data_IF_789852466170
#
_entry.id   IF_789852466170
#
_cell.length_a   1.000
_cell.length_b   1.000
_cell.length_c   1.000
_cell.angle_alpha   90.00
_cell.angle_beta   90.00
_cell.angle_gamma   90.00
#
_symmetry.space_group_name_H-M   'P 1'
#
loop_
_entity.id
_entity.type
_entity.pdbx_description
1 polymer ?
#
# COMPACT_ATOMS: atom_id res chain seq x y z
N UNK A 1 10.18 27.85 -26.91
CA UNK A 1 10.40 26.16 -26.67
C UNK A 1 11.13 26.50 -24.71
N UNK A 2 10.57 25.79 -24.03
CA UNK A 2 11.23 26.76 -22.76
C UNK A 2 11.73 25.27 -21.69
N UNK A 3 12.75 24.37 -21.87
CA UNK A 3 12.72 23.55 -21.24
C UNK A 3 13.28 24.15 -19.60
N UNK A 4 12.39 23.78 -18.78
CA UNK A 4 12.33 24.23 -17.33
C UNK A 4 13.77 22.82 -16.58
N UNK A 5 14.91 22.58 -16.75
CA UNK A 5 15.41 22.49 -15.54
C UNK A 5 14.68 21.43 -14.13
N UNK A 6 14.42 20.85 -14.22
CA UNK A 6 13.44 20.02 -13.08
C UNK A 6 14.81 20.35 -12.05
N UNK A 7 15.18 20.99 -11.39
CA UNK A 7 16.03 21.16 -9.72
C UNK A 7 15.64 20.31 -8.86
N UNK A 8 15.76 19.07 -8.63
CA UNK A 8 15.61 18.19 -8.10
C UNK A 8 15.80 18.58 -6.68
N UNK A 9 15.10 18.71 -5.66
CA UNK A 9 14.84 19.04 -4.23
C UNK A 9 15.77 17.79 -3.67
N UNK A 10 16.43 17.78 -2.96
CA UNK A 10 17.24 16.62 -2.11
C UNK A 10 15.81 16.11 -1.08
N UNK A 11 15.38 17.55 -0.44
CA UNK A 11 14.57 17.29 0.95
C UNK A 11 12.99 16.38 0.26
N UNK A 12 12.92 16.99 -1.18
CA UNK A 12 11.77 15.75 -1.71
C UNK A 12 12.03 15.10 -1.62
N UNK A 13 13.12 14.66 -2.25
CA UNK A 13 13.17 12.74 -2.98
C UNK A 13 13.70 12.43 -1.06
N UNK A 14 14.18 13.02 0.09
CA UNK A 14 14.31 12.31 1.27
C UNK A 14 12.90 12.11 1.64
N UNK A 15 12.02 13.06 1.72
CA UNK A 15 10.85 13.10 1.67
C UNK A 15 9.73 11.77 1.36
N UNK A 16 10.51 11.87 -0.03
CA UNK A 16 9.51 10.46 -0.75
C UNK A 16 10.20 8.82 -0.16
N UNK A 17 11.52 9.18 -0.16
CA UNK A 17 11.94 8.24 -0.08
C UNK A 17 11.89 7.44 1.34
N UNK A 18 11.68 8.51 2.42
CA UNK A 18 10.79 7.92 4.06
C UNK A 18 9.28 7.70 3.87
N UNK A 19 8.60 8.07 2.95
CA UNK A 19 7.29 8.11 2.74
C UNK A 19 7.07 6.29 2.01
N UNK A 20 7.26 6.17 0.98
CA UNK A 20 7.39 4.85 0.22
C UNK A 20 8.00 4.03 1.10
N UNK A 21 9.57 4.53 1.89
CA UNK A 21 10.17 2.76 2.88
C UNK A 21 9.04 2.46 4.19
N UNK A 22 8.48 3.76 4.53
CA UNK A 22 7.22 3.60 5.83
C UNK A 22 6.07 2.82 4.68
N UNK A 23 5.62 3.16 3.76
CA UNK A 23 4.77 2.12 3.37
C UNK A 23 4.89 1.09 3.30
N UNK A 24 5.99 0.71 2.62
CA UNK A 24 6.84 -0.20 2.33
C UNK A 24 6.93 -1.79 3.77
N UNK A 25 7.89 -1.23 4.83
CA UNK A 25 7.79 -1.64 6.03
C UNK A 25 6.49 -1.97 6.70
N UNK A 26 5.32 -0.87 6.56
CA UNK A 26 3.72 -1.60 7.33
C UNK A 26 3.05 -2.72 6.61
N UNK A 27 3.15 -2.38 4.76
CA UNK A 27 3.05 -3.65 4.05
C UNK A 27 4.02 -5.21 5.10
N UNK A 28 4.93 -5.27 5.02
CA UNK A 28 5.65 -6.62 5.62
C UNK A 28 5.06 -6.46 7.05
N UNK A 29 4.52 -5.90 7.65
CA UNK A 29 4.33 -5.55 8.70
C UNK A 29 3.22 -6.58 9.09
N UNK A 30 2.02 -6.31 8.26
CA UNK A 30 0.51 -6.54 8.37
C UNK A 30 1.02 -8.00 8.81
N UNK A 31 0.80 -9.26 8.22
CA UNK A 31 0.54 -10.31 8.70
C UNK A 31 1.01 -10.34 10.45
N UNK A 32 1.82 -9.57 11.00
CA UNK A 32 1.82 -9.69 12.39
C UNK A 32 0.93 -8.94 13.12
N UNK A 33 0.34 -7.99 12.40
CA UNK A 33 -0.34 -6.91 12.92
C UNK A 33 -2.34 -7.45 13.03
N UNK A 34 -2.59 -7.73 11.98
CA UNK A 34 -3.86 -8.45 11.58
C UNK A 34 -3.88 -9.46 11.82
N UNK A 35 -5.31 -9.96 13.02
CA UNK A 35 -5.85 -10.91 12.86
C UNK A 35 -6.24 -12.02 11.66
N UNK A 36 -5.63 -13.20 12.27
CA UNK A 36 -5.44 -14.29 11.43
C UNK A 36 -6.96 -14.21 11.03
N UNK A 37 -7.21 -14.80 9.30
CA UNK A 37 -8.69 -14.82 8.53
C UNK A 37 -9.36 -13.30 8.22
N UNK A 38 -8.55 -12.45 8.57
CA UNK A 38 -9.04 -10.81 8.22
C UNK A 38 -8.94 -10.51 7.13
N UNK A 39 -7.74 -11.16 5.98
CA UNK A 39 -7.85 -10.77 4.91
C UNK A 39 -7.81 -11.99 3.89
N UNK A 40 -9.05 -12.57 3.80
CA UNK A 40 -9.21 -13.32 2.80
C UNK A 40 -9.42 -13.66 1.38
N UNK A 41 -10.20 -12.43 0.80
CA UNK A 41 -10.18 -11.78 -0.54
C UNK A 41 -8.87 -11.42 -1.00
N UNK A 42 -8.42 -12.17 -1.53
CA UNK A 42 -6.99 -11.41 -2.87
C UNK A 42 -7.04 -11.59 -3.71
N UNK A 43 -7.97 -11.23 -4.62
CA UNK A 43 -8.87 -11.51 -6.04
C UNK A 43 -8.68 -10.59 -6.36
N UNK A 44 -8.18 -9.38 -5.88
CA UNK A 44 -7.94 -8.34 -6.89
C UNK A 44 -7.36 -7.94 -8.40
N UNK A 45 -7.82 -6.52 -9.05
CA UNK A 45 -7.81 -6.31 -10.36
C UNK A 45 -6.76 -4.98 -10.28
N UNK A 46 -6.04 -4.80 -10.69
CA UNK A 46 -5.40 -3.35 -10.51
C UNK A 46 -5.83 -2.41 -11.20
N UNK A 47 -5.87 -1.41 -10.00
CA UNK A 47 -6.66 -0.08 -10.79
C UNK A 47 -8.53 0.03 -10.15
N UNK A 48 -8.75 -1.10 -9.72
CA UNK A 48 -10.42 -1.40 -9.13
C UNK A 48 -9.97 -1.43 -7.34
N UNK A 49 -10.69 -0.83 -6.97
CA UNK A 49 -10.80 -0.80 -5.36
C UNK A 49 -12.13 -1.88 -5.27
N UNK A 50 -11.33 -3.25 -5.15
CA UNK A 50 -12.71 -4.85 -5.09
C UNK A 50 -12.66 -5.34 -3.63
N UNK A 51 -11.88 -4.70 -2.47
CA UNK A 51 -12.19 -4.62 -1.31
C UNK A 51 -12.57 -4.45 -0.09
N UNK A 52 -12.99 -3.14 -0.38
CA UNK A 52 -13.47 -2.03 0.02
C UNK A 52 -14.38 -2.06 1.19
N UNK A 53 -15.42 -2.90 0.89
CA UNK A 53 -16.11 -3.40 2.16
C UNK A 53 -15.19 -4.25 3.30
N UNK A 54 -14.53 -4.98 2.78
CA UNK A 54 -13.43 -5.79 4.69
C UNK A 54 -12.07 -4.58 4.26
N UNK A 55 -11.62 -3.70 3.56
CA UNK A 55 -10.48 -2.26 3.93
C UNK A 55 -11.18 -1.64 4.63
N UNK A 56 -12.82 -1.29 4.88
CA UNK A 56 -13.87 -0.51 5.65
C UNK A 56 -13.74 -0.97 6.90
N UNK A 57 -13.59 -2.24 7.54
CA UNK A 57 -13.83 -2.86 8.54
C UNK A 57 -12.56 -2.99 9.18
N UNK A 58 -11.03 -2.97 8.44
CA UNK A 58 -9.91 -2.82 9.40
C UNK A 58 -9.56 -1.78 10.06
N UNK A 59 -8.96 -1.84 11.06
CA UNK A 59 -8.36 -0.87 12.27
C UNK A 59 -7.14 -0.45 11.83
N UNK A 60 -7.16 1.34 12.16
CA UNK A 60 -6.27 2.41 11.59
C UNK A 60 -4.77 1.54 12.35
N UNK A 61 -3.89 1.86 11.48
CA UNK A 61 -3.57 2.21 9.95
C UNK A 61 -3.96 1.20 8.77
N UNK A 62 -4.19 0.65 9.40
CA UNK A 62 -4.20 -0.25 7.93
C UNK A 62 -5.35 -0.40 6.91
N UNK A 63 -6.62 -0.03 7.45
CA UNK A 63 -7.59 0.43 6.11
C UNK A 63 -6.76 1.42 5.59
N UNK A 64 -6.30 2.68 5.55
CA UNK A 64 -5.36 3.44 4.79
C UNK A 64 -4.61 2.73 3.58
N UNK A 65 -3.06 1.87 4.50
CA UNK A 65 -2.81 1.20 3.83
C UNK A 65 -2.96 0.14 3.01
N UNK A 66 -3.55 -0.59 3.23
CA UNK A 66 -4.52 -1.54 2.10
C UNK A 66 -5.27 -0.52 0.85
N UNK A 67 -6.22 0.17 1.82
CA UNK A 67 -6.91 1.32 0.31
C UNK A 67 -5.75 1.72 -0.99
N UNK A 68 -4.34 2.32 -0.23
CA UNK A 68 -3.07 2.75 -1.28
C UNK A 68 -2.63 1.66 -2.27
N UNK A 69 -2.95 0.75 -0.68
CA UNK A 69 -1.85 -0.57 -1.64
C UNK A 69 -3.25 -1.10 -2.98
N UNK A 70 -4.47 -1.41 -2.95
CA UNK A 70 -5.89 -1.44 -4.01
C UNK A 70 -5.53 -0.85 -4.73
N UNK A 71 -5.16 0.58 -4.46
CA UNK A 71 -5.39 1.11 -5.89
C UNK A 71 -3.64 1.29 -6.66
N UNK A 72 -2.01 1.33 -5.55
CA UNK A 72 -1.53 1.30 -6.31
C UNK A 72 -1.01 0.09 -6.98
N UNK A 73 -1.21 -1.35 -6.29
CA UNK A 73 -0.59 -2.24 -6.60
C UNK A 73 -1.16 -3.49 -6.07
N UNK A 74 -2.41 -3.90 -6.31
CA UNK A 74 -2.99 -5.33 -6.01
C UNK A 74 -2.36 -6.24 -5.22
N UNK A 75 -2.89 -6.39 -3.96
CA UNK A 75 -3.06 -7.16 -2.89
C UNK A 75 -3.60 -8.68 -3.54
N UNK A 76 -2.71 -9.45 -4.64
CA UNK A 76 -2.57 -10.66 -5.15
C UNK A 76 -2.36 -11.54 -3.84
N UNK A 77 -3.04 -12.92 -4.00
CA UNK A 77 -2.49 -14.30 -3.49
C UNK A 77 -1.52 -14.60 -3.92
N UNK A 78 -1.14 -14.81 -4.99
CA UNK A 78 0.49 -15.16 -5.85
C UNK A 78 1.37 -14.12 -5.15
N UNK A 79 1.27 -13.17 -4.70
CA UNK A 79 2.10 -12.00 -4.48
C UNK A 79 2.10 -11.99 -3.00
N UNK A 80 1.56 -12.84 -1.90
CA UNK A 80 1.35 -12.39 -0.54
C UNK A 80 1.80 -13.33 0.42
N UNK A 81 2.33 -13.17 1.69
CA UNK A 81 2.83 -14.23 2.64
C UNK A 81 2.08 -14.63 3.28
N UNK A 82 1.75 -15.97 3.43
CA UNK A 82 0.66 -16.71 4.37
C UNK A 82 1.47 -17.00 5.55
N UNK A 83 1.44 -16.76 6.43
CA UNK A 83 2.00 -17.58 8.59
C UNK A 83 1.01 -17.80 9.14
#
# INVERSE_FOLDING_TARGET
>A
MMCKSFRKDKRIILLLFLAITTFFVLQLAAPFFLPRGNVIDLSGQVGVVDNEQQIKHMTSPWNIIYEIGDLMCHQKSERSFFI
#
